data_IF_874169301642
#
_entry.id   IF_874169301642
#
_cell.length_a   1.000
_cell.length_b   1.000
_cell.length_c   1.000
_cell.angle_alpha   90.00
_cell.angle_beta   90.00
_cell.angle_gamma   90.00
#
_symmetry.space_group_name_H-M   'P 1'
#
loop_
_entity.id
_entity.type
_entity.pdbx_description
1 polymer ?
#
# COMPACT_ATOMS: atom_id res chain seq x y z
N UNK A 1 3.14 -9.18 -18.71
CA UNK A 1 2.37 -9.89 -18.24
C UNK A 1 1.97 -8.62 -16.63
N UNK A 2 1.92 -7.40 -16.81
CA UNK A 2 1.18 -6.08 -16.07
C UNK A 2 -0.27 -6.10 -15.76
N UNK A 3 -1.16 -6.27 -17.19
CA UNK A 3 -2.41 -6.29 -17.69
C UNK A 3 -2.85 -7.43 -17.04
N UNK A 4 -2.74 -8.37 -17.04
CA UNK A 4 -3.16 -9.69 -16.84
C UNK A 4 -3.69 -10.26 -15.03
N UNK A 5 -2.16 -10.00 -14.62
CA UNK A 5 -2.06 -9.64 -13.37
C UNK A 5 -2.73 -8.74 -12.49
N UNK A 6 -2.86 -7.66 -13.01
CA UNK A 6 -4.06 -6.31 -12.61
C UNK A 6 -5.65 -6.68 -12.68
N UNK A 7 -5.75 -7.88 -13.93
CA UNK A 7 -7.11 -7.99 -14.06
C UNK A 7 -7.85 -9.10 -13.00
N UNK A 8 -6.77 -9.91 -12.87
CA UNK A 8 -6.90 -10.82 -12.17
C UNK A 8 -6.88 -10.47 -10.68
N UNK A 9 -6.00 -9.92 -10.38
CA UNK A 9 -5.87 -9.23 -8.71
C UNK A 9 -6.76 -8.33 -8.75
N UNK A 10 -7.73 -7.48 -9.70
CA UNK A 10 -8.94 -6.78 -9.27
C UNK A 10 -10.41 -7.64 -9.19
N UNK A 11 -10.41 -9.03 -9.52
CA UNK A 11 -11.40 -9.88 -10.05
C UNK A 11 -11.48 -10.60 -8.57
N UNK A 12 -10.01 -10.93 -8.24
CA UNK A 12 -9.72 -12.12 -6.67
C UNK A 12 -10.38 -11.23 -5.33
N UNK A 13 -9.89 -9.84 -5.72
CA UNK A 13 -10.70 -9.04 -4.47
C UNK A 13 -9.63 -7.40 -4.33
N UNK A 14 -9.29 -7.25 -5.12
CA UNK A 14 -7.86 -6.20 -5.41
C UNK A 14 -9.16 -4.84 -5.47
N UNK A 15 -10.47 -4.80 -6.09
CA UNK A 15 -11.12 -3.67 -6.02
C UNK A 15 -11.74 -3.55 -4.68
N UNK A 16 -12.21 -4.74 -4.02
CA UNK A 16 -12.34 -3.97 -2.47
C UNK A 16 -11.46 -3.93 -1.59
N UNK A 17 -10.25 -4.08 -1.58
CA UNK A 17 -9.17 -3.60 -0.97
C UNK A 17 -8.82 -2.18 -1.58
N UNK A 18 -9.01 -1.92 -2.60
CA UNK A 18 -8.57 -0.39 -2.69
C UNK A 18 -9.88 0.99 -2.62
N UNK A 19 -11.40 -0.04 -2.37
CA UNK A 19 -12.61 1.01 -2.13
C UNK A 19 -11.85 0.79 -0.95
N UNK A 20 -11.63 -0.21 0.48
CA UNK A 20 -11.13 0.19 2.08
C UNK A 20 -10.34 0.94 2.15
N UNK A 21 -9.06 0.86 1.26
CA UNK A 21 -8.59 2.43 1.57
C UNK A 21 -8.86 3.56 1.23
N UNK A 22 -9.80 3.73 -0.07
CA UNK A 22 -10.52 4.90 -0.81
C UNK A 22 -11.24 5.53 1.15
N UNK A 23 -12.30 4.79 0.99
CA UNK A 23 -12.80 4.82 2.54
C UNK A 23 -12.42 5.22 3.37
N UNK A 24 -11.43 4.26 4.18
CA UNK A 24 -10.46 4.87 5.63
C UNK A 24 -9.21 6.10 4.86
N UNK A 25 -9.37 6.51 4.00
CA UNK A 25 -9.09 7.85 3.28
C UNK A 25 -9.60 8.91 3.54
N UNK A 26 -11.01 8.58 3.53
CA UNK A 26 -11.90 9.59 3.19
C UNK A 26 -12.40 9.78 4.25
N UNK A 27 -12.50 8.77 5.59
CA UNK A 27 -12.44 8.84 6.75
C UNK A 27 -11.52 9.73 7.33
N UNK A 28 -10.05 9.46 7.07
CA UNK A 28 -9.09 10.19 7.61
C UNK A 28 -8.97 11.93 7.45
N UNK A 29 -9.62 11.91 6.48
CA UNK A 29 -9.82 13.45 6.27
C UNK A 29 -10.55 14.24 6.16
N UNK A 30 -11.92 13.80 7.20
CA UNK A 30 -13.04 14.49 7.91
C UNK A 30 -11.72 15.26 8.99
N UNK A 31 -10.72 14.56 9.84
CA UNK A 31 -9.95 15.51 10.58
C UNK A 31 -9.00 16.22 10.19
N UNK A 32 -8.73 17.59 10.58
CA UNK A 32 -7.78 18.30 9.48
C UNK A 32 -6.29 17.62 10.15
N UNK A 33 -6.00 17.28 11.90
CA UNK A 33 -4.73 16.33 11.45
C UNK A 33 -4.73 14.94 10.95
N UNK A 34 -5.83 14.50 10.29
CA UNK A 34 -6.09 13.09 9.60
C UNK A 34 -5.77 13.43 8.17
N UNK A 35 -6.06 14.79 7.46
CA UNK A 35 -5.87 15.13 6.18
C UNK A 35 -4.33 14.28 5.57
N UNK A 36 -3.01 15.08 6.17
CA UNK A 36 -1.68 14.50 5.72
C UNK A 36 -1.85 12.74 5.59
N UNK A 37 -2.68 12.29 6.53
CA UNK A 37 -2.50 10.86 6.31
C UNK A 37 -3.42 9.87 5.32
N UNK A 38 -4.68 10.82 5.39
CA UNK A 38 -5.66 10.29 4.28
C UNK A 38 -4.84 10.28 2.72
N UNK A 39 -4.28 11.20 2.53
CA UNK A 39 -3.79 10.93 1.20
C UNK A 39 -2.53 9.88 1.26
N UNK A 40 -1.81 9.89 2.32
CA UNK A 40 -1.50 8.56 1.94
C UNK A 40 -2.45 7.30 1.82
N UNK A 41 -3.45 7.13 2.23
CA UNK A 41 -4.47 5.75 2.06
C UNK A 41 -4.64 6.14 0.97
N UNK A 42 -4.98 7.15 0.19
CA UNK A 42 -5.61 7.32 -1.09
C UNK A 42 -4.12 6.82 -2.52
N UNK A 43 -2.90 7.14 -2.29
CA UNK A 43 -2.26 6.28 -2.58
C UNK A 43 -2.14 5.34 -2.66
N UNK A 44 -2.03 4.33 -1.19
CA UNK A 44 -2.56 2.96 -1.18
C UNK A 44 -3.46 2.23 -1.92
N UNK A 45 -4.67 2.80 -2.37
CA UNK A 45 -5.46 2.99 -2.89
C UNK A 45 -5.66 2.39 -4.48
N UNK A 46 -4.48 3.38 -5.07
CA UNK A 46 -3.94 4.01 -6.56
C UNK A 46 -3.22 2.60 -6.65
N UNK A 47 -2.04 2.02 -5.74
CA UNK A 47 -1.27 1.02 -5.88
C UNK A 47 -2.07 -0.60 -5.69
N UNK A 48 -2.84 -0.61 -4.66
CA UNK A 48 -3.87 -1.80 -4.98
C UNK A 48 -4.73 -1.81 -6.37
N UNK A 49 -5.10 -0.65 -6.92
CA UNK A 49 -5.86 -1.34 -8.19
C UNK A 49 -5.01 -1.63 -9.23
N UNK A 50 -3.39 -0.87 -8.67
CA UNK A 50 -2.84 -1.55 -10.26
C UNK A 50 -1.27 -1.95 -9.49
N UNK A 51 -1.33 -3.09 -8.34
CA UNK A 51 0.00 -3.37 -7.74
C UNK A 51 1.26 -3.78 -8.84
N UNK A 52 0.75 -4.38 -10.01
CA UNK A 52 1.59 -5.08 -10.49
C UNK A 52 2.42 -4.21 -12.01
N UNK A 53 3.84 -4.04 -11.86
CA UNK A 53 4.53 -3.14 -12.44
C UNK A 53 4.96 -1.66 -11.91
N UNK A 54 4.52 -1.67 -10.47
CA UNK A 54 4.81 -0.47 -9.94
C UNK A 54 6.08 -1.32 -9.05
N UNK A 55 6.85 0.21 -8.03
CA UNK A 55 7.80 -0.31 -7.19
C UNK A 55 7.65 0.94 -5.85
N UNK A 56 7.80 0.13 -5.25
CA UNK A 56 8.06 1.58 -3.86
C UNK A 56 9.40 1.80 -3.63
N UNK A 57 9.89 3.03 -3.60
CA UNK A 57 10.79 3.79 -3.15
C UNK A 57 11.24 4.34 -2.21
N UNK A 58 11.69 3.71 -1.10
CA UNK A 58 11.85 4.88 -0.19
C UNK A 58 12.87 5.78 0.01
N UNK A 59 12.52 7.24 -0.07
CA UNK A 59 13.41 8.26 0.15
C UNK A 59 13.68 8.74 1.40
N UNK A 60 14.31 7.68 1.99
CA UNK A 60 14.53 8.73 3.47
C UNK A 60 14.99 10.13 3.61
N UNK A 61 14.28 10.61 5.37
CA UNK A 61 14.44 12.20 5.34
C UNK A 61 12.97 12.71 6.48
N UNK A 62 12.94 13.63 6.25
CA UNK A 62 11.52 14.41 6.82
C UNK A 62 10.52 13.48 7.13
N UNK A 63 10.49 12.49 6.82
CA UNK A 63 9.43 11.84 6.80
C UNK A 63 9.09 10.90 8.18
N UNK A 64 10.14 10.68 8.43
CA UNK A 64 10.68 9.85 10.14
C UNK A 64 9.75 10.77 11.10
N UNK A 65 8.87 11.39 11.08
CA UNK A 65 8.14 12.66 12.42
C UNK A 65 6.87 12.23 11.79
N UNK A 66 6.33 12.08 10.93
CA UNK A 66 4.95 12.10 10.31
C UNK A 66 4.97 10.27 10.47
N UNK A 67 5.93 9.62 10.09
CA UNK A 67 5.42 8.20 10.47
C UNK A 67 5.60 7.88 11.73
N UNK A 68 6.52 8.33 12.66
CA UNK A 68 6.39 8.54 14.08
C UNK A 68 4.88 8.70 14.52
N UNK A 69 4.98 9.75 14.05
CA UNK A 69 2.90 9.55 14.50
C UNK A 69 1.99 9.06 14.02
N UNK A 70 1.88 8.61 12.64
CA UNK A 70 1.41 7.12 12.20
C UNK A 70 1.52 5.65 13.06
N UNK A 71 2.71 5.62 13.67
CA UNK A 71 2.98 4.65 14.36
C UNK A 71 1.71 4.69 15.91
N UNK A 72 2.11 5.98 16.37
CA UNK A 72 1.51 6.17 17.32
C UNK A 72 -0.04 6.31 17.35
N UNK A 73 -0.61 6.78 16.43
CA UNK A 73 -2.15 6.82 16.58
C UNK A 73 -2.46 5.60 16.35
N UNK A 74 -1.73 4.70 16.19
CA UNK A 74 -2.12 2.74 16.23
C UNK A 74 -3.07 2.83 15.22
N UNK A 75 -2.96 3.93 13.90
CA UNK A 75 -3.68 3.27 12.33
C UNK A 75 -2.72 2.43 11.65
N UNK A 76 -1.41 2.79 11.44
CA UNK A 76 -0.42 2.11 10.44
C UNK A 76 -0.03 0.76 11.10
N UNK A 77 -0.04 0.82 12.30
CA UNK A 77 0.05 -0.52 12.78
C UNK A 77 -0.84 -2.19 12.42
N UNK A 78 -1.76 -1.72 12.76
CA UNK A 78 -3.28 -2.48 12.35
C UNK A 78 -3.82 -2.50 11.10
N UNK A 79 -3.42 -1.69 10.36
CA UNK A 79 -3.68 -1.95 8.58
C UNK A 79 -2.34 -2.68 8.34
N UNK A 80 -1.05 -3.06 8.72
CA UNK A 80 0.12 -3.50 7.93
C UNK A 80 -0.02 -5.03 8.36
N UNK A 81 -0.69 -5.18 9.78
CA UNK A 81 -0.89 -6.58 10.83
C UNK A 81 -2.01 -7.14 9.77
N UNK A 82 -3.13 -6.71 8.80
CA UNK A 82 -4.33 -6.87 7.88
C UNK A 82 -3.61 -7.56 7.26
N UNK A 83 -2.74 -6.36 6.55
CA UNK A 83 -1.95 -7.16 5.23
C UNK A 83 -1.28 -8.32 5.24
N UNK A 84 -0.34 -8.24 6.29
CA UNK A 84 0.20 -9.75 6.81
C UNK A 84 -0.23 -10.78 7.14
N UNK A 85 -1.25 -10.73 7.80
CA UNK A 85 -2.28 -11.70 8.05
C UNK A 85 -3.04 -12.35 6.73
N UNK A 86 -3.60 -11.27 5.62
CA UNK A 86 -4.09 -11.59 4.56
C UNK A 86 -2.92 -12.34 3.59
N UNK A 87 -1.78 -11.68 3.42
CA UNK A 87 -0.77 -12.19 2.60
C UNK A 87 -0.35 -13.77 2.99
N UNK A 88 -0.17 -13.68 4.26
CA UNK A 88 0.11 -15.16 4.85
C UNK A 88 -1.04 -16.18 4.61
N UNK A 89 -2.34 -16.20 4.61
CA UNK A 89 -3.44 -16.63 4.13
C UNK A 89 -3.17 -16.90 2.42
N UNK A 90 -3.37 -16.06 1.64
CA UNK A 90 -3.07 -16.05 0.28
C UNK A 90 -1.90 -16.99 -0.01
N UNK A 91 -1.01 -16.68 0.66
CA UNK A 91 0.75 -17.55 0.33
C UNK A 91 0.39 -19.13 0.81
N UNK A 92 -0.79 -19.30 1.70
CA UNK A 92 -0.84 -20.75 2.04
C UNK A 92 -1.43 -21.66 0.34
N UNK A 93 -1.99 -20.35 -0.40
CA UNK A 93 -2.50 -21.53 -1.72
C UNK A 93 -1.42 -21.19 -3.06
N UNK A 94 -1.06 -21.69 -4.03
CA UNK A 94 -0.30 -22.01 -4.82
C UNK A 94 -0.91 -20.95 -6.01
N UNK A 95 -1.88 -20.81 -6.07
CA UNK A 95 -2.60 -19.41 -6.81
C UNK A 95 -2.51 -18.27 -5.70
N UNK A 96 -2.31 -18.35 -4.69
CA UNK A 96 -2.66 -16.76 -4.22
C UNK A 96 -1.01 -16.14 -3.46
N UNK A 97 -0.10 -17.32 -4.11
CA UNK A 97 1.30 -16.50 -3.73
C UNK A 97 1.53 -15.35 -4.22
N UNK A 98 1.27 -15.11 -5.56
CA UNK A 98 1.51 -13.82 -6.24
C UNK A 98 0.48 -12.62 -5.90
N UNK A 99 -0.44 -12.68 -5.17
CA UNK A 99 -0.80 -12.13 -4.67
C UNK A 99 -0.37 -11.64 -3.15
N UNK A 100 -0.36 -12.47 -2.61
CA UNK A 100 -0.02 -12.50 -0.91
C UNK A 100 1.78 -11.81 -1.16
N UNK A 101 2.43 -11.77 -2.15
CA UNK A 101 3.67 -10.90 -2.53
C UNK A 101 3.10 -9.39 -2.81
N UNK A 102 2.04 -9.13 -3.14
CA UNK A 102 1.83 -7.98 -3.16
C UNK A 102 0.98 -7.45 -2.03
N UNK A 103 0.38 -8.37 -1.09
CA UNK A 103 -0.04 -7.89 0.47
C UNK A 103 1.10 -7.93 1.12
N UNK A 104 2.33 -8.33 1.13
CA UNK A 104 3.45 -7.88 1.84
C UNK A 104 4.09 -6.54 1.12
N UNK A 105 4.15 -6.61 0.22
CA UNK A 105 4.13 -5.35 -0.49
C UNK A 105 3.66 -3.93 0.15
N UNK A 106 2.15 -3.82 0.21
CA UNK A 106 1.21 -3.00 1.23
C UNK A 106 1.70 -3.21 2.06
N UNK A 107 2.02 -4.18 2.79
CA UNK A 107 1.74 -3.70 4.36
C UNK A 107 3.44 -2.77 4.54
N UNK A 108 4.61 -3.33 3.83
CA UNK A 108 5.53 -2.73 4.24
C UNK A 108 5.25 -1.02 3.94
N UNK A 109 4.41 -0.68 2.91
CA UNK A 109 4.33 0.72 2.63
C UNK A 109 3.34 1.42 3.58
N UNK A 110 2.48 0.01 4.19
CA UNK A 110 1.48 0.64 5.19
C UNK A 110 2.21 1.22 6.53
N UNK A 111 3.23 0.17 7.10
CA UNK A 111 4.16 0.59 7.85
C UNK A 111 4.65 1.99 8.17
N UNK A 112 5.17 1.93 6.64
CA UNK A 112 6.14 3.87 6.23
C UNK A 112 5.82 4.23 4.85
N UNK A 113 4.30 4.91 4.81
CA UNK A 113 3.83 5.48 4.10
C UNK A 113 4.52 6.94 4.15
N UNK A 114 5.06 7.45 4.55
CA UNK A 114 5.66 8.48 4.43
C UNK A 114 7.12 8.75 3.61
N UNK A 115 7.71 9.70 2.84
CA UNK A 115 8.75 9.49 2.22
C UNK A 115 8.68 8.34 1.48
N UNK A 116 7.76 7.67 0.85
CA UNK A 116 7.56 6.68 -0.59
C UNK A 116 7.05 7.29 -1.61
N UNK A 117 7.62 6.94 -2.69
CA UNK A 117 7.26 7.05 -3.83
C UNK A 117 7.12 5.70 -4.79
N UNK A 118 6.21 6.05 -5.60
CA UNK A 118 5.78 4.66 -6.08
C UNK A 118 5.60 5.08 -7.71
N UNK A 119 6.87 4.12 -8.11
CA UNK A 119 7.07 4.38 -9.24
C UNK A 119 7.11 3.53 -10.25
N UNK A 120 6.66 3.58 -11.53
CA UNK A 120 6.62 2.17 -13.02
C UNK A 120 7.87 1.61 -12.68
N UNK A 121 7.53 0.22 -12.84
CA UNK A 121 9.43 -0.60 -13.26
C UNK A 121 10.09 -0.39 -13.96
N UNK A 122 9.41 0.90 -15.03
CA UNK A 122 10.59 1.10 -16.38
C UNK A 122 11.06 2.13 -15.83
N UNK A 123 10.83 2.89 -14.54
CA UNK A 123 10.97 4.01 -14.13
C UNK A 123 12.09 3.32 -12.70
N UNK A 124 12.14 2.31 -12.67
CA UNK A 124 13.05 2.04 -11.41
C UNK A 124 14.30 1.89 -11.33
N UNK A 125 14.70 1.71 -12.59
CA UNK A 125 16.13 2.05 -12.47
C UNK A 125 17.14 3.38 -12.20
N UNK A 126 16.42 4.67 -12.21
CA UNK A 126 17.16 5.90 -12.04
C UNK A 126 16.39 6.62 -10.97
N UNK A 127 15.20 5.80 -10.33
CA UNK A 127 14.91 6.56 -8.94
C UNK A 127 15.96 5.72 -7.94
N UNK A 128 16.53 5.31 -7.98
CA UNK A 128 17.51 4.60 -7.01
C UNK A 128 18.79 5.06 -6.49
N UNK A 129 18.80 6.63 -7.77
CA UNK A 129 19.85 7.65 -7.27
C UNK A 129 19.83 8.99 -6.29
#
# INVERSE_FOLDING_TARGET
>A
MKLFGNIVWLLFGGLFLAASWFFIGLLLCITIIGIPFGMQAFKMAILTLTPFGKHVIYTGGVSTIWNILWIVFLIGPMLALGYVISGFICCCTIIGIPFGIQAFKMAKLALWPFGSEIVDDSYAPYARI
#
